data_IF_162905007933
#
_entry.id   IF_162905007933
#
_cell.length_a   1.000
_cell.length_b   1.000
_cell.length_c   1.000
_cell.angle_alpha   90.00
_cell.angle_beta   90.00
_cell.angle_gamma   90.00
#
_symmetry.space_group_name_H-M   'P 1'
#
loop_
_entity.id
_entity.type
_entity.pdbx_description
1 polymer ?
#
# COMPACT_ATOMS: atom_id res chain seq x y z
N UNK A 1 11.40 13.17 33.30
CA UNK A 1 11.34 13.97 31.91
C UNK A 1 11.46 12.90 31.01
N UNK A 2 10.83 12.30 30.20
CA UNK A 2 10.51 11.47 29.05
C UNK A 2 11.82 11.93 28.04
N UNK A 3 12.20 10.83 27.75
CA UNK A 3 13.98 10.92 26.77
C UNK A 3 13.69 11.91 25.68
N UNK A 4 12.52 11.78 24.86
CA UNK A 4 11.73 12.69 23.59
C UNK A 4 12.13 13.93 23.62
N UNK A 5 11.54 14.18 24.94
CA UNK A 5 11.26 15.87 25.50
C UNK A 5 12.71 16.80 25.19
N UNK A 6 14.18 16.08 25.26
CA UNK A 6 15.32 15.86 25.30
C UNK A 6 15.34 16.05 23.46
N UNK A 7 15.34 16.12 22.93
CA UNK A 7 15.63 15.60 21.73
C UNK A 7 15.72 17.34 20.79
N UNK A 8 16.23 17.52 19.80
CA UNK A 8 16.06 18.88 18.74
C UNK A 8 14.78 18.30 18.07
N UNK A 9 13.95 19.43 17.28
CA UNK A 9 12.86 18.91 16.58
C UNK A 9 12.97 18.11 15.18
N UNK A 10 14.32 18.39 14.97
CA UNK A 10 14.89 17.25 13.71
C UNK A 10 14.97 15.84 14.33
N UNK A 11 15.38 15.87 15.46
CA UNK A 11 15.71 14.31 15.57
C UNK A 11 14.32 13.45 16.40
N UNK A 12 13.12 14.76 16.93
CA UNK A 12 12.31 13.95 17.25
C UNK A 12 11.48 14.01 16.37
N UNK A 13 11.54 14.69 15.23
CA UNK A 13 10.64 14.54 14.04
C UNK A 13 11.08 13.29 12.86
N UNK A 14 12.34 12.71 12.79
CA UNK A 14 13.09 11.36 12.45
C UNK A 14 12.49 10.85 13.11
N UNK A 15 12.71 10.52 14.49
CA UNK A 15 12.28 9.04 15.55
C UNK A 15 10.73 8.83 15.30
N UNK A 16 9.58 9.94 15.67
CA UNK A 16 8.99 9.85 15.18
C UNK A 16 8.01 8.93 13.50
N UNK A 17 8.83 10.14 12.75
CA UNK A 17 8.32 9.09 11.33
C UNK A 17 9.12 8.16 10.95
N UNK A 18 10.18 7.63 11.62
CA UNK A 18 10.84 6.20 11.54
C UNK A 18 9.62 5.33 12.53
N UNK A 19 9.35 5.71 13.38
CA UNK A 19 8.24 4.67 14.41
C UNK A 19 6.92 4.38 13.74
N UNK A 20 6.29 5.52 12.96
CA UNK A 20 5.04 5.73 12.29
C UNK A 20 5.61 4.70 10.93
N UNK A 21 6.55 4.22 10.54
CA UNK A 21 7.14 3.85 9.19
C UNK A 21 7.13 2.34 9.86
N UNK A 22 7.78 2.28 11.06
CA UNK A 22 7.68 0.92 11.44
C UNK A 22 6.33 -0.02 11.42
N UNK A 23 5.28 0.67 11.46
CA UNK A 23 3.94 0.29 11.48
C UNK A 23 3.95 -0.81 10.01
N UNK A 24 4.43 -0.30 8.76
CA UNK A 24 4.24 -1.01 7.57
C UNK A 24 5.18 -1.67 7.39
N UNK A 25 6.43 -2.15 8.46
CA UNK A 25 7.76 -2.79 8.35
C UNK A 25 7.11 -4.01 8.74
N UNK A 26 6.43 -3.98 10.32
CA UNK A 26 6.31 -5.00 11.19
C UNK A 26 4.44 -5.65 11.06
N UNK A 27 3.71 -5.21 10.15
CA UNK A 27 2.63 -5.46 10.08
C UNK A 27 2.02 -5.83 8.76
N UNK A 28 2.54 -5.91 7.67
CA UNK A 28 2.35 -6.02 6.33
C UNK A 28 2.21 -7.56 6.08
N UNK A 29 1.57 -7.87 5.29
CA UNK A 29 1.11 -9.42 4.86
C UNK A 29 2.18 -10.16 3.69
N UNK A 30 3.73 -10.44 4.07
CA UNK A 30 5.02 -10.45 3.57
C UNK A 30 3.99 -11.83 2.64
N UNK A 31 3.39 -12.30 2.29
CA UNK A 31 2.58 -13.02 1.17
C UNK A 31 1.86 -12.42 -0.17
N UNK A 32 1.49 -11.38 0.54
CA UNK A 32 0.46 -10.48 -1.07
C UNK A 32 0.94 -9.18 -0.59
N UNK A 33 1.39 -8.74 0.49
CA UNK A 33 1.96 -7.01 0.10
C UNK A 33 0.80 -5.99 0.58
N UNK A 34 -0.55 -6.93 1.61
CA UNK A 34 -1.60 -6.19 2.03
C UNK A 34 -0.91 -5.82 3.74
N UNK A 35 -1.42 -4.65 4.06
CA UNK A 35 -1.08 -4.04 5.08
C UNK A 35 -2.80 -3.84 5.97
N UNK A 36 -2.80 -3.94 7.24
CA UNK A 36 -4.13 -3.93 8.13
C UNK A 36 -4.17 -2.43 8.63
N UNK A 37 -5.89 -2.07 8.46
CA UNK A 37 -5.87 -0.60 8.77
C UNK A 37 -5.56 -0.28 10.33
N UNK A 38 -5.52 -1.31 11.05
CA UNK A 38 -4.70 -0.74 12.42
C UNK A 38 -4.15 -1.53 13.39
N UNK A 39 -2.96 -1.43 13.95
CA UNK A 39 -2.17 -2.44 14.33
C UNK A 39 -3.11 -3.10 15.65
N UNK A 40 -4.29 -3.20 15.62
CA UNK A 40 -4.75 -3.77 16.67
C UNK A 40 -5.09 -5.60 16.17
N UNK A 41 -5.36 -6.94 16.80
CA UNK A 41 -5.39 -8.08 16.48
C UNK A 41 -6.70 -8.21 15.76
N UNK A 42 -6.67 -8.88 14.29
CA UNK A 42 -7.44 -9.39 13.75
C UNK A 42 -8.22 -8.03 12.80
N UNK A 43 -7.19 -6.85 12.72
CA UNK A 43 -7.89 -5.60 12.14
C UNK A 43 -7.60 -6.38 10.30
N UNK A 44 -9.01 -6.13 9.73
CA UNK A 44 -8.94 -6.30 8.14
C UNK A 44 -7.84 -4.67 7.51
N UNK A 45 -7.75 -5.21 5.90
CA UNK A 45 -6.36 -4.57 5.14
C UNK A 45 -7.60 -3.35 5.21
N UNK A 46 -7.01 -2.42 4.94
CA UNK A 46 -7.34 -0.94 4.18
C UNK A 46 -6.86 -0.69 3.05
N UNK A 47 -7.74 -0.78 2.06
CA UNK A 47 -6.58 -0.61 0.36
C UNK A 47 -6.54 0.60 0.99
N UNK A 48 -6.87 1.48 1.34
CA UNK A 48 -6.38 3.25 1.44
C UNK A 48 -4.70 3.21 2.30
N UNK A 49 -4.61 2.55 2.88
CA UNK A 49 -3.22 2.16 4.32
C UNK A 49 -2.47 1.72 3.37
N UNK A 50 -2.82 0.33 1.99
CA UNK A 50 -2.01 0.08 1.26
C UNK A 50 -1.41 0.93 0.52
N UNK A 51 -1.64 1.97 -0.09
CA UNK A 51 -1.70 3.34 -0.87
C UNK A 51 -0.79 4.25 0.11
N UNK A 52 -0.69 4.21 1.29
CA UNK A 52 0.16 5.18 1.91
C UNK A 52 1.21 4.12 1.92
N UNK A 53 1.37 2.82 2.27
CA UNK A 53 2.74 2.55 2.68
C UNK A 53 3.29 2.30 1.31
N UNK A 54 2.61 2.19 0.33
CA UNK A 54 3.36 2.23 -1.12
C UNK A 54 3.84 3.95 -1.19
N UNK A 55 3.57 4.86 -0.63
CA UNK A 55 3.85 6.11 -0.85
C UNK A 55 4.80 6.09 0.53
N UNK A 56 5.18 5.87 1.26
CA UNK A 56 5.89 5.63 2.25
C UNK A 56 7.55 5.26 1.51
N UNK A 57 7.53 4.04 1.09
CA UNK A 57 8.56 2.98 1.00
C UNK A 57 9.59 3.99 0.14
N UNK A 58 9.46 4.85 -0.83
CA UNK A 58 10.45 5.92 -1.36
C UNK A 58 10.88 6.91 -0.66
N UNK A 59 10.32 7.72 0.59
CA UNK A 59 11.16 8.41 2.25
C UNK A 59 11.51 7.62 2.90
N UNK A 60 11.09 6.45 3.13
CA UNK A 60 12.30 5.34 3.51
C UNK A 60 13.25 4.94 2.72
N UNK A 61 13.37 4.51 1.89
CA UNK A 61 14.50 4.32 1.12
C UNK A 61 15.58 5.95 1.05
N UNK A 62 15.10 6.68 1.17
CA UNK A 62 16.15 8.56 1.18
C UNK A 62 16.28 8.11 2.01
N UNK A 63 15.61 8.05 3.34
CA UNK A 63 16.12 8.06 4.83
C UNK A 63 16.79 6.69 5.43
N UNK A 64 17.30 5.92 4.67
CA UNK A 64 18.04 4.90 5.07
C UNK A 64 17.76 4.24 5.99
N UNK A 65 15.93 4.02 5.90
CA UNK A 65 15.42 3.14 7.04
C UNK A 65 15.15 1.70 6.39
N UNK A 66 14.81 1.61 4.78
CA UNK A 66 14.60 0.24 4.11
C UNK A 66 15.40 0.48 2.87
N UNK A 67 16.09 -0.93 2.67
CA UNK A 67 16.20 -0.78 1.09
C UNK A 67 15.93 -0.91 0.22
N UNK A 68 16.17 -0.36 -1.12
CA UNK A 68 15.46 -0.30 -2.15
C UNK A 68 14.93 -1.28 -2.42
N UNK A 69 15.82 -2.34 -3.05
CA UNK A 69 15.24 -3.81 -3.16
C UNK A 69 14.21 -4.32 -2.55
N UNK A 70 14.34 -4.11 -1.00
CA UNK A 70 13.00 -4.82 -0.37
C UNK A 70 11.99 -3.45 -0.39
N UNK A 71 11.75 -2.29 -0.40
CA UNK A 71 10.81 -1.64 -1.08
C UNK A 71 9.82 -1.74 -2.30
N UNK A 72 10.86 -2.03 -3.32
CA UNK A 72 10.27 -2.65 -4.49
C UNK A 72 9.79 -3.87 -4.60
N UNK A 73 10.62 -5.12 -4.06
CA UNK A 73 10.04 -6.21 -3.88
C UNK A 73 8.61 -5.95 -2.84
N UNK A 74 8.10 -5.65 -1.78
CA UNK A 74 7.05 -4.91 -0.73
C UNK A 74 6.04 -4.65 -1.66
N UNK A 75 6.38 -3.53 -3.05
CA UNK A 75 5.24 -2.64 -3.92
C UNK A 75 4.90 -3.95 -4.94
N UNK A 76 6.07 -4.56 -5.89
CA UNK A 76 5.23 -5.60 -6.48
C UNK A 76 4.57 -6.46 -5.90
N UNK A 77 4.79 -6.96 -4.46
CA UNK A 77 3.79 -8.06 -3.92
C UNK A 77 2.05 -7.53 -4.00
N UNK A 78 2.24 -6.50 -3.64
CA UNK A 78 1.02 -5.66 -3.57
C UNK A 78 0.24 -5.65 -4.77
N UNK A 79 1.07 -5.25 -5.77
CA UNK A 79 0.81 -4.70 -6.93
C UNK A 79 0.39 -5.78 -7.78
N UNK A 80 1.12 -6.82 -7.74
CA UNK A 80 0.41 -8.24 -7.96
C UNK A 80 -0.75 -9.07 -7.25
N UNK A 81 -0.38 -8.89 -5.91
CA UNK A 81 -2.07 -9.26 -5.67
C UNK A 81 -3.24 -8.16 -6.14
N UNK A 82 -2.50 -6.98 -6.43
CA UNK A 82 -4.01 -5.92 -6.71
C UNK A 82 -4.51 -6.67 -8.37
N UNK A 83 -3.40 -6.61 -9.13
CA UNK A 83 -3.60 -7.39 -10.68
C UNK A 83 -4.52 -8.46 -10.55
N UNK A 84 -4.19 -9.17 -9.93
CA UNK A 84 -4.36 -10.94 -9.90
C UNK A 84 -6.11 -10.79 -8.95
N UNK A 85 -5.98 -10.27 -8.72
CA UNK A 85 -7.51 -10.11 -7.47
C UNK A 85 -8.89 -10.20 -8.01
N UNK A 86 -9.69 -10.86 -7.02
CA UNK A 86 -11.07 -10.82 -8.05
C UNK A 86 -11.93 -9.70 -8.39
N UNK A 87 -12.48 -8.99 -9.36
CA UNK A 87 -12.80 -7.68 -10.27
C UNK A 87 -14.19 -8.52 -10.47
N UNK A 88 -14.94 -9.39 -9.93
CA UNK A 88 -16.22 -9.99 -10.48
C UNK A 88 -17.39 -9.27 -9.85
N UNK A 89 -17.06 -8.29 -8.88
CA UNK A 89 -17.93 -7.78 -8.36
C UNK A 89 -19.19 -8.17 -7.43
N UNK A 90 -18.61 -9.99 -7.10
CA UNK A 90 -19.17 -10.53 -6.64
C UNK A 90 -19.51 -10.29 -4.95
N UNK A 91 -20.92 -10.85 -3.56
CA UNK A 91 -20.41 -10.47 -2.26
C UNK A 91 -18.96 -10.24 -1.67
N UNK A 92 -18.08 -11.14 -2.40
CA UNK A 92 -17.11 -11.51 -2.09
C UNK A 92 -15.22 -11.16 -2.88
N UNK A 93 -15.93 -10.75 -3.64
CA UNK A 93 -14.97 -10.01 -4.92
C UNK A 93 -14.15 -9.35 -4.14
N UNK A 94 -12.65 -9.22 -4.62
CA UNK A 94 -11.63 -7.64 -4.17
C UNK A 94 -12.52 -6.51 -4.20
N UNK A 95 -12.71 -6.77 -5.79
CA UNK A 95 -12.88 -5.17 -6.26
C UNK A 95 -14.18 -5.57 -7.48
N UNK A 96 -14.59 -4.22 -8.42
CA UNK A 96 -15.21 -4.75 -9.44
C UNK A 96 -15.20 -2.83 -10.31
N UNK A 97 -15.13 -3.33 -11.67
CA UNK A 97 -14.67 -1.95 -12.31
C UNK A 97 -13.58 -1.49 -12.23
N UNK A 98 -12.77 -1.89 -11.76
CA UNK A 98 -11.22 -1.56 -11.00
C UNK A 98 -11.12 -0.49 -10.10
N UNK A 99 -12.39 -0.57 -9.57
CA UNK A 99 -12.16 -0.34 -8.28
C UNK A 99 -12.24 -1.32 -7.40
N UNK A 100 -11.53 -0.86 -5.65
CA UNK A 100 -11.58 -2.09 -4.99
C UNK A 100 -12.65 -1.26 -3.73
N UNK A 101 -12.99 -3.11 -3.05
CA UNK A 101 -13.61 -2.62 -1.43
C UNK A 101 -12.91 -2.10 -0.67
N UNK A 102 -13.30 -1.41 0.27
CA UNK A 102 -12.39 -0.70 1.46
C UNK A 102 -11.73 -1.73 2.36
N UNK A 103 -12.54 -2.51 2.58
CA UNK A 103 -12.03 -3.52 3.90
C UNK A 103 -11.83 -5.02 3.02
N UNK A 104 -10.60 -5.45 3.38
CA UNK A 104 -10.63 -6.99 2.64
C UNK A 104 -10.19 -7.81 3.59
N UNK A 105 -10.16 -8.87 3.88
CA UNK A 105 -9.12 -9.84 4.63
C UNK A 105 -7.79 -9.90 3.96
N UNK A 106 -7.09 -10.22 5.10
CA UNK A 106 -5.61 -10.14 5.71
C UNK A 106 -4.75 -11.11 4.24
N UNK A 107 -5.31 -12.42 4.14
CA UNK A 107 -4.94 -13.76 3.57
C UNK A 107 -5.69 -13.78 2.00
N UNK A 108 -7.12 -13.96 2.46
CA UNK A 108 -7.62 -14.06 0.83
C UNK A 108 -7.87 -13.08 0.37
N UNK A 109 -7.77 -11.69 0.61
CA UNK A 109 -8.03 -10.63 -0.37
C UNK A 109 -9.62 -10.36 -0.50
N UNK A 110 -10.51 -11.44 -0.27
CA UNK A 110 -11.65 -11.66 0.13
C UNK A 110 -12.85 -9.81 0.66
N UNK A 111 -13.39 -9.31 0.20
CA UNK A 111 -14.54 -8.22 0.96
C UNK A 111 -14.47 -8.33 2.34
N UNK A 112 -14.27 -7.48 3.21
CA UNK A 112 -15.26 -8.09 4.57
C UNK A 112 -16.23 -7.30 4.88
N UNK A 113 -16.80 -7.41 5.51
CA UNK A 113 -17.70 -6.22 6.49
C UNK A 113 -19.25 -5.73 5.66
N UNK A 114 -18.98 -6.02 4.51
CA UNK A 114 -20.13 -5.61 3.59
C UNK A 114 -19.26 -4.56 2.98
N UNK A 115 -18.32 -4.06 3.55
CA UNK A 115 -17.85 -2.79 3.15
C UNK A 115 -18.38 -2.47 0.94
N UNK A 116 -18.31 -0.59 1.61
CA UNK A 116 -18.66 -0.61 0.16
C UNK A 116 -17.23 -0.60 -0.73
N UNK A 117 -17.96 -0.77 -2.32
CA UNK A 117 -17.14 -0.16 -3.46
C UNK A 117 -16.22 1.23 -2.97
N UNK A 118 -15.38 1.37 -2.77
CA UNK A 118 -14.29 2.69 -2.16
C UNK A 118 -13.70 3.30 -3.60
N UNK A 119 -14.34 4.65 -3.80
CA UNK A 119 -13.85 4.93 -4.90
C UNK A 119 -13.07 5.87 -4.24
N UNK A 120 -13.04 6.45 -3.07
CA UNK A 120 -11.41 7.53 -2.59
C UNK A 120 -10.33 6.70 -2.38
N UNK A 121 -10.84 5.50 -1.68
CA UNK A 121 -9.98 4.53 -1.08
C UNK A 121 -9.43 4.12 -2.45
N UNK A 122 -9.71 3.65 -3.30
CA UNK A 122 -9.25 2.95 -4.62
C UNK A 122 -8.17 4.46 -5.26
N UNK A 123 -8.56 5.30 -5.23
CA UNK A 123 -8.00 7.07 -5.36
C UNK A 123 -6.79 6.78 -5.12
N UNK A 124 -6.80 6.74 -3.23
CA UNK A 124 -5.31 6.37 -2.53
C UNK A 124 -4.30 5.44 -2.78
N UNK A 125 -4.89 4.10 -3.39
CA UNK A 125 -4.61 3.00 -3.00
C UNK A 125 -3.85 3.47 -4.46
N UNK A 126 -4.11 3.78 -5.46
CA UNK A 126 -3.71 4.17 -7.01
C UNK A 126 -2.43 5.08 -6.80
N UNK A 127 -3.19 6.12 -6.34
CA UNK A 127 -1.96 7.32 -6.01
C UNK A 127 -0.50 6.49 -5.34
N UNK A 128 -0.52 5.89 -4.76
CA UNK A 128 0.32 4.92 -3.96
C UNK A 128 1.22 4.51 -4.72
N UNK A 129 0.37 3.30 -5.42
CA UNK A 129 1.15 2.78 -6.71
C UNK A 129 2.00 3.37 -7.90
N UNK A 130 1.22 4.53 -8.17
CA UNK A 130 2.08 5.57 -9.20
C UNK A 130 2.65 6.70 -8.50
N UNK A 131 3.20 6.80 -7.05
CA UNK A 131 4.17 7.47 -6.28
C UNK A 131 5.55 6.18 -6.45
N UNK A 132 5.22 5.11 -6.19
CA UNK A 132 6.14 4.27 -5.85
C UNK A 132 6.95 3.81 -7.29
N UNK A 133 5.74 3.42 -8.78
CA UNK A 133 6.22 4.01 -9.82
C UNK A 133 7.22 4.73 -10.62
N UNK A 134 6.73 6.28 -10.31
CA UNK A 134 7.29 7.36 -10.52
C UNK A 134 8.73 7.52 -9.71
N UNK A 135 9.22 7.03 -8.39
CA UNK A 135 10.39 6.73 -8.04
C UNK A 135 11.02 6.03 -8.49
N UNK A 136 10.73 4.79 -8.87
CA UNK A 136 11.42 3.40 -8.68
C UNK A 136 11.94 2.82 -10.15
N UNK A 137 12.90 4.27 -10.74
CA UNK A 137 13.08 3.96 -12.24
C UNK A 137 14.10 3.67 -12.75
N UNK A 138 14.78 2.64 -11.62
CA UNK A 138 16.00 2.14 -12.22
C UNK A 138 16.31 1.03 -13.20
N UNK A 139 17.34 0.85 -13.90
CA UNK A 139 17.09 -0.13 -15.34
C UNK A 139 17.20 -1.54 -15.01
N UNK A 140 16.35 -2.05 -14.01
CA UNK A 140 15.68 -3.26 -13.42
C UNK A 140 14.85 -4.18 -14.16
N UNK A 141 14.78 -5.27 -14.37
CA UNK A 141 13.17 -5.77 -14.14
C UNK A 141 12.30 -5.95 -13.25
N UNK A 142 12.41 -5.67 -12.12
CA UNK A 142 11.22 -6.03 -11.38
C UNK A 142 11.30 -4.10 -10.86
N UNK A 143 12.10 -2.94 -11.16
CA UNK A 143 11.52 -1.73 -11.14
C UNK A 143 10.79 -1.01 -12.38
N UNK A 144 11.08 -2.02 -13.42
CA UNK A 144 10.24 -2.19 -15.28
C UNK A 144 8.76 -2.72 -14.92
N UNK A 145 8.86 -4.04 -14.21
CA UNK A 145 7.53 -4.44 -13.94
C UNK A 145 7.04 -3.58 -12.80
N UNK A 146 6.99 -3.34 -11.93
CA UNK A 146 6.80 -1.92 -10.83
C UNK A 146 5.78 -1.18 -11.64
N UNK A 147 6.18 -0.28 -12.89
CA UNK A 147 6.08 0.35 -13.46
C UNK A 147 4.71 0.24 -14.48
N UNK A 148 4.85 -0.97 -15.21
CA UNK A 148 4.25 -1.74 -15.93
C UNK A 148 2.95 -2.29 -15.10
N UNK A 149 3.41 -2.75 -14.20
CA UNK A 149 1.87 -3.11 -12.97
C UNK A 149 1.10 -1.78 -12.73
N UNK A 150 1.52 -0.67 -12.02
CA UNK A 150 1.06 0.31 -11.67
C UNK A 150 0.40 1.00 -12.72
N UNK A 151 0.88 1.36 -14.11
CA UNK A 151 0.12 1.76 -15.53
C UNK A 151 -0.97 1.00 -15.89
N UNK A 152 -1.12 -0.59 -15.52
CA UNK A 152 -2.24 -1.16 -15.71
C UNK A 152 -3.13 -1.36 -14.89
N UNK A 153 -2.46 -1.11 -13.44
CA UNK A 153 -3.63 -0.95 -12.32
C UNK A 153 -4.74 0.47 -12.21
N UNK A 154 -3.78 1.86 -13.13
CA UNK A 154 -4.14 3.11 -13.22
C UNK A 154 -5.33 3.13 -14.44
N UNK A 155 -4.76 2.48 -15.41
CA UNK A 155 -5.90 2.34 -16.45
C UNK A 155 -6.98 1.28 -16.00
N UNK A 156 -6.95 0.12 -15.33
CA UNK A 156 -7.99 -0.39 -14.90
C UNK A 156 -9.02 0.02 -14.59
N UNK A 157 -9.59 1.05 -14.21
CA UNK A 157 -10.18 2.02 -13.31
C UNK A 157 -11.08 2.60 -14.19
N UNK A 158 -12.52 2.52 -14.20
CA UNK A 158 -13.25 2.71 -14.75
C UNK A 158 -13.95 3.96 -14.21
N UNK A 159 -13.17 5.20 -14.40
CA UNK A 159 -13.79 6.34 -13.78
C UNK A 159 -15.31 7.31 -14.48
N UNK A 160 -15.48 6.88 -15.65
CA UNK A 160 -16.58 7.15 -16.15
C UNK A 160 -17.80 6.33 -15.46
N UNK A 161 -17.76 5.37 -14.52
CA UNK A 161 -18.56 4.47 -14.30
C UNK A 161 -19.49 5.32 -12.98
N UNK A 162 -18.56 5.72 -12.14
CA UNK A 162 -18.79 6.40 -11.37
C UNK A 162 -19.64 8.17 -11.00
#
# INVERSE_FOLDING_TARGET
MSSLCMLSDDALLDRLQQAAFGYFVDTMNAENGLVPDTSREHSPVSIAVVGFALSAYPAAVERGWMERAEAVRRSLLALRFFRDSDQSGSPTATGYKGFYYHFLDIHSGRRVWRSELSMIDSAMLIAGMLTAATYFTADTAAEAELRELADLLYRRVDWHWS
#
